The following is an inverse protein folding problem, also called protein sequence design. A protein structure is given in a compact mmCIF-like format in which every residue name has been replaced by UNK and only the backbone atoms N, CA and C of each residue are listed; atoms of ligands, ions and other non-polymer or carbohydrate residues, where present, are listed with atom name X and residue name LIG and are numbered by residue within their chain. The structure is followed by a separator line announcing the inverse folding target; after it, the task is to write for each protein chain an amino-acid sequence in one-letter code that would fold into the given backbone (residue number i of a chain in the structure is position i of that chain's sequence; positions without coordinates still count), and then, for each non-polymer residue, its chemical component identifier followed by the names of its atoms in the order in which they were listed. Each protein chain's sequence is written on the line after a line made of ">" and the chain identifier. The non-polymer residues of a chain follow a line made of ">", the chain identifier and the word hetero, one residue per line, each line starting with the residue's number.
data_IF_303319684439
#
_entry.id   IF_303319684439
#
_cell.length_a   1.000
_cell.length_b   1.000
_cell.length_c   1.000
_cell.angle_alpha   90.00
_cell.angle_beta   90.00
_cell.angle_gamma   90.00
#
_symmetry.space_group_name_H-M   'P 1'
#
loop_
_entity.id
_entity.type
_entity.pdbx_description
1 polymer ?
#
# COMPACT_ATOMS: atom_id res chain seq x y z
N UNK A 1 7.45 -1.62 -24.07
CA UNK A 1 7.23 -1.61 -22.58
C UNK A 1 5.92 -1.74 -22.20
N UNK A 2 4.77 -2.25 -21.04
CA UNK A 2 3.48 -2.64 -21.51
C UNK A 2 3.20 -1.39 -19.59
N UNK A 3 2.06 -0.82 -20.54
CA UNK A 3 1.76 0.04 -19.60
C UNK A 3 0.38 -0.44 -18.88
N UNK A 4 0.94 -0.18 -17.49
CA UNK A 4 -0.06 -1.18 -16.19
C UNK A 4 -0.94 -0.25 -15.66
N UNK A 5 -0.82 1.34 -16.07
CA UNK A 5 -2.00 2.18 -15.62
C UNK A 5 -3.22 1.88 -15.40
N UNK A 6 -3.87 2.21 -14.27
CA UNK A 6 -5.79 1.47 -14.01
C UNK A 6 -6.35 2.36 -13.43
N UNK A 7 -7.81 2.62 -13.77
CA UNK A 7 -8.65 3.49 -12.80
C UNK A 7 -9.01 2.25 -11.90
N UNK A 8 -9.39 2.25 -10.75
CA UNK A 8 -10.22 1.82 -9.45
C UNK A 8 -11.11 2.12 -9.28
N UNK A 9 -12.74 2.69 -9.29
CA UNK A 9 -13.76 3.33 -8.98
C UNK A 9 -13.40 5.22 -9.81
N UNK A 10 -13.13 5.67 -9.08
CA UNK A 10 -12.78 6.85 -9.56
C UNK A 10 -11.07 7.76 -9.50
N UNK A 11 -10.34 6.58 -8.76
CA UNK A 11 -9.05 7.02 -8.75
C UNK A 11 -8.32 5.93 -9.94
N UNK A 12 -7.32 6.88 -10.19
CA UNK A 12 -6.10 6.38 -11.25
C UNK A 12 -4.93 6.24 -10.51
N UNK A 13 -4.18 4.77 -10.96
CA UNK A 13 -3.15 4.31 -10.01
C UNK A 13 -2.18 3.99 -11.34
N UNK A 14 -0.79 4.32 -11.17
CA UNK A 14 0.48 4.06 -11.78
C UNK A 14 0.21 2.62 -12.40
N UNK A 15 -0.18 1.77 -11.13
CA UNK A 15 -0.18 -0.09 -11.97
C UNK A 15 -1.18 -0.36 -10.65
N UNK A 16 -2.07 -1.68 -10.86
CA UNK A 16 -2.70 -2.44 -9.95
C UNK A 16 -2.40 -2.99 -8.83
N UNK A 17 -0.80 -2.68 -8.77
CA UNK A 17 0.34 -4.00 -7.69
C UNK A 17 -0.10 -2.79 -6.45
N UNK A 18 -0.95 -3.41 -5.43
CA UNK A 18 -1.04 -3.04 -4.27
C UNK A 18 -0.64 -3.74 -3.25
N UNK A 19 0.21 -3.45 -2.26
CA UNK A 19 0.67 -4.14 -1.12
C UNK A 19 -0.84 -4.75 0.02
N UNK A 20 -0.56 -5.83 -0.12
CA UNK A 20 -1.85 -6.00 0.85
C UNK A 20 -2.11 -5.88 2.64
N UNK A 21 -2.85 -5.25 3.05
CA UNK A 21 -3.06 -4.53 4.90
C UNK A 21 -2.36 -5.34 5.24
N UNK A 22 -1.57 -4.64 5.91
CA UNK A 22 -0.77 -5.12 7.55
C UNK A 22 0.81 -6.15 6.74
N UNK A 23 0.84 -5.85 5.74
CA UNK A 23 1.74 -6.98 4.94
C UNK A 23 3.69 -5.59 4.94
N UNK A 24 2.66 -4.34 4.88
CA UNK A 24 3.70 -3.41 4.79
C UNK A 24 3.85 -2.12 5.47
N UNK A 25 3.10 -2.42 6.58
CA UNK A 25 2.78 -1.41 7.86
C UNK A 25 2.24 0.27 7.37
N UNK A 26 3.09 0.74 7.07
CA UNK A 26 3.05 2.10 6.61
C UNK A 26 3.81 2.81 5.12
N UNK A 27 4.52 1.40 4.83
CA UNK A 27 5.47 1.47 3.75
C UNK A 27 6.91 2.54 4.04
N UNK A 28 7.01 2.66 5.49
CA UNK A 28 8.44 3.72 5.75
C UNK A 28 9.45 1.84 5.98
N UNK A 29 8.95 1.33 6.46
CA UNK A 29 9.80 0.11 6.18
C UNK A 29 10.13 -0.68 4.81
N UNK A 30 9.27 -0.41 4.15
CA UNK A 30 9.40 -1.07 2.48
C UNK A 30 10.05 0.07 1.85
N UNK A 31 10.12 1.16 2.11
CA UNK A 31 10.91 2.23 1.83
C UNK A 31 12.39 2.00 1.07
N UNK A 32 13.01 1.33 2.02
CA UNK A 32 14.49 1.12 2.24
C UNK A 32 14.64 -0.15 0.98
N UNK A 33 14.06 -0.45 0.44
CA UNK A 33 13.69 -1.88 -0.19
C UNK A 33 13.53 -1.66 -1.71
N UNK A 34 12.53 -0.53 -2.05
CA UNK A 34 12.15 -0.10 -3.70
C UNK A 34 11.65 1.09 -3.41
N UNK A 35 11.14 1.62 -4.43
CA UNK A 35 10.83 3.32 -4.90
C UNK A 35 9.40 2.89 -4.43
N UNK A 36 8.66 3.38 -3.63
CA UNK A 36 7.21 3.15 -3.31
C UNK A 36 6.28 3.94 -4.72
N UNK A 37 6.91 4.44 -5.51
CA UNK A 37 6.01 5.38 -6.73
C UNK A 37 6.51 3.92 -7.66
N UNK A 38 6.85 2.84 -8.03
CA UNK A 38 6.93 2.08 -8.69
C UNK A 38 5.93 1.29 -8.72
N UNK A 39 4.71 1.30 -7.34
CA UNK A 39 3.63 0.31 -6.73
C UNK A 39 2.44 1.28 -7.16
N UNK A 40 1.44 0.73 -7.64
CA UNK A 40 0.16 1.23 -7.40
C UNK A 40 -0.42 2.22 -6.25
N UNK A 41 -0.17 1.72 -4.91
CA UNK A 41 -0.46 2.12 -3.99
C UNK A 41 -0.01 1.09 -2.83
N UNK A 42 0.24 1.56 -1.26
CA UNK A 42 0.19 0.62 -0.09
C UNK A 42 -0.87 1.25 0.81
N UNK A 43 -1.64 0.15 0.95
CA UNK A 43 -3.04 -0.80 1.71
C UNK A 43 -2.24 -0.61 3.27
N UNK A 44 -2.41 0.62 4.17
CA UNK A 44 -1.92 0.20 5.77
C UNK A 44 -2.10 -0.83 6.08
N UNK A 45 -1.90 -0.97 7.55
CA UNK A 45 -2.94 -1.81 8.79
C UNK A 45 -3.67 -0.88 9.19
N UNK A 46 -4.99 -1.84 9.18
CA UNK A 46 -5.90 -1.27 9.29
C UNK A 46 -5.88 -0.23 10.96
N UNK A 47 -6.60 0.88 10.72
CA UNK A 47 -6.73 2.15 11.61
C UNK A 47 -7.79 1.75 12.76
N UNK A 48 -7.53 1.92 14.03
CA UNK A 48 -8.48 1.74 15.00
C UNK A 48 -8.49 3.11 15.89
N UNK A 49 -9.86 3.44 16.11
CA UNK A 49 -9.81 4.27 16.48
C UNK A 49 -9.41 5.05 18.36
N UNK A 50 -8.95 4.16 18.94
CA UNK A 50 -7.94 4.09 19.91
C UNK A 50 -7.10 3.00 19.31
N UNK A 51 -5.77 3.46 20.06
CA UNK A 51 -5.02 2.62 20.16
C UNK A 51 -5.50 1.11 20.52
N UNK A 52 -4.22 -0.35 19.58
CA UNK A 52 -3.88 -0.98 20.04
C UNK A 52 -2.89 -1.93 20.03
N UNK A 53 -2.22 -2.88 21.40
CA UNK A 53 -1.15 -3.43 21.06
C UNK A 53 -1.07 -5.10 20.10
N UNK A 54 -2.15 -5.12 20.25
CA UNK A 54 -2.30 -6.34 19.33
C UNK A 54 -2.96 -8.00 20.06
N UNK A 55 -2.33 -8.86 19.78
CA UNK A 55 -2.30 -10.32 20.63
C UNK A 55 -0.69 -10.42 21.42
N UNK A 56 -1.14 -11.01 22.16
CA UNK A 56 0.60 -11.28 22.76
C UNK A 56 1.49 -12.21 21.76
#
# INVERSE_FOLDING_TARGET
>A
MIDLSTTLGNAWFPSPLFTASGCASSGKELAQFIDLREIGAVVTKSVMSKPRQGRP
#
